data_IF_000650963227
#
_entry.id   IF_000650963227
#
_cell.length_a   1.000
_cell.length_b   1.000
_cell.length_c   1.000
_cell.angle_alpha   90.00
_cell.angle_beta   90.00
_cell.angle_gamma   90.00
#
_symmetry.space_group_name_H-M   'P 1'
#
loop_
_entity.id
_entity.type
_entity.pdbx_description
1 polymer ?
#
# COMPACT_ATOMS: atom_id res chain seq x y z
N UNK A 1 -14.57 22.08 9.69
CA UNK A 1 -13.90 21.42 8.98
C UNK A 1 -13.15 20.92 9.72
N UNK A 2 -12.01 20.04 9.30
CA UNK A 2 -11.10 19.51 10.01
C UNK A 2 -9.75 20.24 9.72
N UNK A 3 -9.05 20.46 10.37
CA UNK A 3 -7.14 21.85 10.12
C UNK A 3 -6.73 20.89 9.17
N UNK A 4 -5.89 21.57 7.83
CA UNK A 4 -5.50 20.11 7.58
C UNK A 4 -4.13 20.00 7.65
N UNK A 5 -3.53 20.69 8.48
CA UNK A 5 -2.00 20.40 9.18
C UNK A 5 -2.77 19.29 10.13
N UNK A 6 -3.49 19.45 10.67
CA UNK A 6 -3.64 17.84 11.63
C UNK A 6 -4.31 16.84 10.84
N UNK A 7 -5.24 17.04 9.97
CA UNK A 7 -5.36 15.98 8.96
C UNK A 7 -4.25 14.88 8.10
N UNK A 8 -2.92 15.83 7.69
CA UNK A 8 -1.94 15.54 6.85
C UNK A 8 -0.95 15.24 8.34
N UNK A 9 -1.11 15.27 9.38
CA UNK A 9 -0.16 14.86 10.86
C UNK A 9 -0.89 13.82 11.50
N UNK A 10 -2.37 13.22 11.28
CA UNK A 10 -2.28 12.32 11.17
C UNK A 10 -2.25 11.05 10.06
N UNK A 11 -2.09 11.42 9.28
CA UNK A 11 -2.44 10.65 7.80
C UNK A 11 -0.67 10.02 8.45
N UNK A 12 -0.19 10.64 8.70
CA UNK A 12 1.80 10.48 8.71
C UNK A 12 1.36 9.36 10.02
N UNK A 13 1.14 9.85 11.23
CA UNK A 13 1.40 9.03 12.12
C UNK A 13 0.54 7.73 12.11
N UNK A 14 -0.30 7.77 11.63
CA UNK A 14 -1.33 6.40 11.29
C UNK A 14 -0.64 5.54 9.97
N UNK A 15 0.57 5.86 9.00
CA UNK A 15 1.17 5.63 8.66
C UNK A 15 2.47 4.78 9.05
N UNK A 16 2.64 5.71 10.47
CA UNK A 16 3.95 5.22 11.39
C UNK A 16 3.14 3.75 12.01
N UNK A 17 2.19 3.96 12.63
CA UNK A 17 1.59 2.60 13.29
C UNK A 17 1.32 1.50 12.16
N UNK A 18 0.47 2.03 11.11
CA UNK A 18 0.47 1.11 10.20
C UNK A 18 1.89 -0.26 10.06
N UNK A 19 3.03 0.60 9.86
CA UNK A 19 3.99 0.13 9.60
C UNK A 19 4.44 -0.63 10.45
N UNK A 20 4.69 -0.14 11.87
CA UNK A 20 5.30 -1.09 13.37
C UNK A 20 3.97 -2.13 12.90
N UNK A 21 2.67 -1.79 13.43
CA UNK A 21 1.87 -3.18 13.62
C UNK A 21 2.06 -4.06 12.17
N UNK A 22 2.39 -3.61 10.74
CA UNK A 22 2.71 -4.75 10.36
C UNK A 22 4.23 -5.52 10.23
N UNK A 23 5.46 -4.96 10.71
CA UNK A 23 6.46 -5.30 11.39
C UNK A 23 6.18 -6.39 12.42
N UNK A 24 5.63 -6.12 13.41
CA UNK A 24 5.43 -7.10 14.38
C UNK A 24 4.41 -8.29 13.60
N UNK A 25 4.10 -8.04 13.36
CA UNK A 25 2.96 -9.36 12.57
C UNK A 25 3.90 -9.96 11.62
N UNK A 26 4.57 -9.60 10.79
CA UNK A 26 5.23 -10.05 10.15
C UNK A 26 6.30 -11.20 11.15
N UNK A 27 7.08 -10.40 12.18
CA UNK A 27 8.41 -10.93 13.24
C UNK A 27 7.64 -12.06 14.01
N UNK A 28 5.92 -12.19 14.17
CA UNK A 28 5.22 -13.14 14.92
C UNK A 28 4.79 -14.65 14.11
N UNK A 29 4.81 -14.30 12.90
CA UNK A 29 4.84 -15.38 11.79
C UNK A 29 6.38 -16.23 11.45
N UNK A 30 7.21 -15.04 11.66
CA UNK A 30 8.35 -15.60 11.23
C UNK A 30 8.77 -16.54 12.58
N UNK A 31 8.69 -15.63 14.15
CA UNK A 31 8.74 -16.71 15.05
C UNK A 31 7.96 -18.22 14.92
N UNK A 32 6.94 -18.21 14.67
CA UNK A 32 6.62 -19.37 14.49
C UNK A 32 7.38 -20.33 13.31
N UNK A 33 7.56 -19.71 12.31
CA UNK A 33 7.81 -20.72 11.07
C UNK A 33 9.62 -21.04 12.03
N UNK A 34 9.78 -19.93 12.52
CA UNK A 34 11.62 -20.91 12.78
C UNK A 34 10.95 -21.54 14.14
N UNK A 35 10.33 -21.74 15.08
CA UNK A 35 9.93 -22.93 16.33
C UNK A 35 9.60 -23.91 15.44
N UNK A 36 8.81 -23.93 14.13
CA UNK A 36 8.30 -25.28 13.25
C UNK A 36 9.48 -25.74 12.40
N UNK A 37 10.35 -25.15 12.69
CA UNK A 37 11.72 -25.51 11.41
C UNK A 37 11.54 -25.66 10.59
N UNK A 38 10.61 -24.45 9.64
CA UNK A 38 10.30 -24.06 8.42
C UNK A 38 11.18 -22.89 7.97
N UNK A 39 11.23 -23.49 6.67
CA UNK A 39 12.66 -22.01 6.32
C UNK A 39 11.34 -20.71 5.61
N UNK A 40 11.37 -19.51 6.01
CA UNK A 40 10.67 -18.35 5.88
C UNK A 40 10.87 -18.06 4.52
N UNK A 41 11.45 -18.35 3.74
CA UNK A 41 11.43 -18.17 2.35
C UNK A 41 10.73 -19.19 1.48
N UNK A 42 10.61 -20.28 2.47
CA UNK A 42 9.81 -21.22 1.84
C UNK A 42 8.21 -21.33 2.13
N UNK A 43 8.06 -20.70 3.43
CA UNK A 43 6.96 -20.20 3.81
C UNK A 43 6.24 -19.17 3.14
N UNK A 44 6.84 -18.08 1.75
CA UNK A 44 6.34 -17.00 1.84
C UNK A 44 6.52 -16.68 0.09
N UNK A 45 7.14 -17.50 -0.47
CA UNK A 45 7.16 -17.81 -2.30
C UNK A 45 6.76 -19.12 -2.26
N UNK A 46 5.24 -18.98 -3.37
CA UNK A 46 4.92 -20.19 -3.55
C UNK A 46 5.63 -20.53 -4.79
N UNK A 47 5.62 -22.12 -4.40
CA UNK A 47 6.44 -23.32 -5.61
C UNK A 47 5.63 -23.08 -6.69
N UNK A 48 6.98 -23.78 -8.00
CA UNK A 48 5.99 -23.04 -9.86
C UNK A 48 5.59 -23.93 -9.49
N UNK A 49 4.94 -25.33 -9.22
CA UNK A 49 3.48 -25.53 -9.30
C UNK A 49 2.33 -24.85 -8.85
N UNK A 50 2.39 -23.86 -7.87
CA UNK A 50 1.57 -23.13 -8.06
C UNK A 50 0.97 -21.63 -8.56
N UNK A 51 1.81 -21.36 -9.61
CA UNK A 51 1.75 -20.73 -10.67
C UNK A 51 0.85 -21.20 -12.00
N UNK A 52 0.44 -22.31 -11.59
CA UNK A 52 -0.22 -22.82 -13.08
C UNK A 52 -1.80 -22.11 -12.26
N UNK A 53 -2.36 -22.21 -13.40
CA UNK A 53 -3.91 -21.34 -13.27
C UNK A 53 -4.90 -22.21 -13.81
N UNK A 54 -4.66 -23.93 -13.67
CA UNK A 54 -5.21 -24.48 -13.77
C UNK A 54 -6.50 -25.56 -12.26
N UNK A 55 -7.78 -24.92 -12.16
CA UNK A 55 -8.46 -24.70 -11.21
C UNK A 55 -8.42 -26.04 -9.77
N UNK A 56 -7.36 -27.56 -10.63
CA UNK A 56 -7.33 -28.71 -9.57
C UNK A 56 -6.21 -28.12 -9.42
N UNK A 57 -5.10 -27.75 -9.06
CA UNK A 57 -4.04 -27.03 -8.51
C UNK A 57 -4.12 -26.42 -7.34
N UNK A 58 -5.10 -25.65 -7.32
CA UNK A 58 -5.50 -24.48 -6.23
C UNK A 58 -6.17 -25.15 -4.97
N UNK A 59 -6.77 -25.98 -5.16
CA UNK A 59 -7.34 -27.11 -4.14
C UNK A 59 -6.61 -28.04 -3.57
N UNK A 60 -5.55 -28.43 -4.71
CA UNK A 60 -4.62 -29.98 -3.96
C UNK A 60 -3.83 -29.36 -3.20
N UNK A 61 -3.59 -30.18 -2.36
CA UNK A 61 -2.88 -29.85 -1.12
C UNK A 61 -1.40 -30.06 -1.62
N UNK A 62 -0.32 -29.28 -1.97
CA UNK A 62 0.76 -29.72 -1.90
C UNK A 62 1.96 -29.48 -0.73
N UNK A 63 2.47 -30.74 -0.86
CA UNK A 63 3.76 -30.83 0.40
C UNK A 63 3.53 -31.26 1.82
N UNK A 64 4.56 -31.89 2.10
CA UNK A 64 3.99 -32.28 3.74
C UNK A 64 4.41 -30.96 4.77
N UNK A 65 4.32 -29.62 4.19
CA UNK A 65 4.55 -28.31 5.28
C UNK A 65 3.58 -28.15 6.36
N UNK A 66 2.35 -29.25 6.91
CA UNK A 66 1.61 -28.90 7.61
C UNK A 66 1.75 -29.73 8.83
N UNK A 67 1.68 -29.14 10.05
CA UNK A 67 1.89 -29.23 11.45
C UNK A 67 1.23 -31.13 11.89
N UNK A 68 0.52 -31.49 10.62
CA UNK A 68 -0.35 -33.03 10.64
C UNK A 68 -0.45 -33.95 9.53
N UNK A 69 0.67 -33.49 8.97
CA UNK A 69 1.00 -34.15 7.87
C UNK A 69 -0.30 -33.52 6.53
N UNK A 70 -1.06 -32.41 7.24
CA UNK A 70 -1.78 -32.12 5.56
C UNK A 70 -1.43 -30.85 4.65
N UNK A 71 -1.21 -30.90 3.61
CA UNK A 71 -0.64 -29.96 2.81
C UNK A 71 -0.99 -28.51 2.76
N UNK A 72 -0.12 -27.66 2.37
CA UNK A 72 -0.79 -26.62 2.55
C UNK A 72 -1.43 -26.40 1.08
N UNK A 73 -2.56 -25.50 0.90
CA UNK A 73 -3.13 -25.07 -0.07
C UNK A 73 -2.21 -24.31 -0.88
N UNK A 74 -2.22 -24.09 -2.66
CA UNK A 74 -1.66 -22.93 -3.09
C UNK A 74 -2.00 -21.60 -2.61
N UNK A 75 -3.30 -21.18 -2.14
CA UNK A 75 -3.55 -20.50 -1.87
C UNK A 75 -2.98 -19.59 -0.71
N UNK A 76 -2.21 -20.56 0.48
CA UNK A 76 -1.88 -20.20 1.69
C UNK A 76 -0.59 -19.76 1.32
N UNK A 77 -0.03 -20.40 0.41
CA UNK A 77 1.32 -19.51 0.14
C UNK A 77 1.10 -18.19 -0.69
N UNK A 78 0.20 -17.98 -1.58
CA UNK A 78 0.07 -16.86 -1.66
C UNK A 78 -0.78 -15.69 -0.91
N UNK A 79 -1.00 -16.27 0.17
CA UNK A 79 -1.30 -14.99 1.23
C UNK A 79 0.01 -14.52 1.84
N UNK A 80 0.79 -15.75 2.14
CA UNK A 80 1.94 -15.07 2.48
C UNK A 80 3.19 -14.46 1.48
N UNK A 81 3.13 -14.62 0.38
CA UNK A 81 3.17 -13.91 -0.67
C UNK A 81 2.69 -12.28 -0.94
N UNK A 82 1.71 -12.46 -1.00
CA UNK A 82 0.87 -10.90 -0.90
C UNK A 82 1.47 -10.22 0.50
N UNK A 83 1.46 -11.14 1.57
CA UNK A 83 1.98 -10.11 2.80
C UNK A 83 3.27 -9.78 2.85
N UNK A 84 4.09 -10.57 2.36
CA UNK A 84 5.62 -10.27 2.42
C UNK A 84 5.73 -8.63 0.51
N UNK A 85 4.57 -8.98 -0.26
CA UNK A 85 4.49 -7.81 -1.52
C UNK A 85 4.33 -6.49 -0.45
N UNK A 86 3.29 -6.25 0.62
CA UNK A 86 2.83 -5.30 1.50
C UNK A 86 3.55 -5.09 2.33
N UNK A 87 4.64 -5.99 2.76
CA UNK A 87 5.67 -5.03 3.93
C UNK A 87 6.34 -4.68 3.30
N UNK A 88 7.21 -5.21 1.78
CA UNK A 88 8.13 -4.51 1.31
C UNK A 88 7.53 -3.38 0.39
N UNK A 89 6.17 -2.98 0.09
CA UNK A 89 5.79 -2.09 -0.39
C UNK A 89 5.82 -0.65 1.01
N UNK A 90 5.26 -1.46 1.71
CA UNK A 90 5.36 -0.30 3.22
C UNK A 90 6.68 0.44 3.97
N UNK A 91 7.58 -0.68 3.66
CA UNK A 91 8.97 -0.34 4.01
C UNK A 91 9.48 1.12 2.66
N UNK A 92 9.32 0.39 1.60
CA UNK A 92 9.91 1.37 0.83
C UNK A 92 8.91 2.89 0.46
N UNK A 93 7.34 2.79 0.92
CA UNK A 93 7.13 3.91 1.38
C UNK A 93 7.22 4.51 2.29
N UNK A 94 7.95 4.17 3.81
CA UNK A 94 8.80 4.46 4.66
C UNK A 94 10.03 5.38 4.20
N UNK A 95 10.32 4.71 3.89
CA UNK A 95 12.22 4.82 3.08
C UNK A 95 11.96 6.28 2.49
N UNK A 96 11.02 6.53 1.26
CA UNK A 96 10.44 7.45 0.28
C UNK A 96 9.86 8.64 0.67
N UNK A 97 9.23 8.68 1.92
CA UNK A 97 8.39 9.39 2.51
C UNK A 97 9.45 9.75 3.91
N UNK A 98 10.64 10.22 4.16
CA UNK A 98 11.20 10.42 4.95
C UNK A 98 11.15 11.63 4.70
N UNK A 99 11.43 13.06 5.81
CA UNK A 99 11.07 14.17 5.15
C UNK A 99 12.08 15.21 4.62
N UNK A 100 13.90 14.22 4.98
CA UNK A 100 14.45 14.24 3.74
C UNK A 100 14.31 14.40 2.13
N UNK A 101 13.90 13.17 2.34
CA UNK A 101 13.48 12.32 0.62
C UNK A 101 12.68 13.01 0.06
N UNK A 102 11.43 13.64 1.04
CA UNK A 102 10.39 14.44 0.34
C UNK A 102 10.84 15.89 0.17
N UNK A 103 11.78 16.71 1.26
CA UNK A 103 12.40 17.67 0.86
C UNK A 103 13.42 18.02 -0.39
N UNK A 104 14.48 17.64 -0.61
CA UNK A 104 15.12 17.41 -1.73
C UNK A 104 14.77 16.51 -2.77
N UNK A 105 13.73 15.48 -3.29
CA UNK A 105 13.18 14.70 -3.50
C UNK A 105 12.17 14.37 -4.35
N UNK A 106 11.20 15.48 -3.89
CA UNK A 106 9.83 15.55 -4.30
C UNK A 106 9.06 14.76 -5.23
N UNK A 107 9.54 15.03 -5.97
CA UNK A 107 8.88 13.95 -7.56
C UNK A 107 9.14 12.36 -7.11
N UNK A 108 10.59 12.24 -6.51
CA UNK A 108 10.63 10.21 -6.29
C UNK A 108 9.65 10.12 -5.01
N UNK A 109 9.29 11.19 -4.05
CA UNK A 109 8.30 10.55 -3.22
C UNK A 109 7.20 10.81 -3.64
N UNK A 110 6.32 11.39 -4.56
CA UNK A 110 4.78 11.74 -4.84
C UNK A 110 4.64 10.70 -5.55
N UNK A 111 5.79 9.99 -6.41
CA UNK A 111 5.38 9.08 -7.41
C UNK A 111 5.58 7.66 -7.12
N UNK A 112 6.72 7.23 -5.96
CA UNK A 112 6.97 6.27 -4.99
C UNK A 112 5.77 6.17 -4.45
N UNK A 113 5.48 6.91 -3.54
CA UNK A 113 4.20 7.35 -2.63
C UNK A 113 2.72 6.44 -2.98
N UNK A 114 2.52 7.07 -4.32
CA UNK A 114 1.23 6.91 -4.99
C UNK A 114 1.60 5.31 -5.59
N UNK A 115 2.38 4.76 -6.42
CA UNK A 115 2.86 3.52 -6.94
C UNK A 115 2.79 2.66 -5.95
N UNK A 116 3.85 2.75 -4.53
CA UNK A 116 3.39 1.61 -3.27
C UNK A 116 2.26 1.63 -2.62
N UNK A 117 1.70 2.81 -2.28
CA UNK A 117 0.39 2.98 -2.03
C UNK A 117 -0.55 1.98 -2.81
N UNK A 118 -0.90 2.25 -3.91
CA UNK A 118 -1.84 1.38 -4.47
C UNK A 118 -1.25 -0.12 -4.81
N UNK A 119 -0.17 -0.64 -4.86
CA UNK A 119 0.30 -2.07 -4.57
C UNK A 119 0.04 -2.71 -3.31
N UNK A 120 0.52 -1.76 -2.25
CA UNK A 120 0.35 -2.37 -0.83
C UNK A 120 -1.22 -2.47 -0.34
N UNK A 121 -2.33 -1.77 -1.04
CA UNK A 121 -3.35 -1.85 -1.02
C UNK A 121 -3.83 -3.03 -2.03
N UNK A 122 -3.60 -3.66 -2.94
CA UNK A 122 -4.10 -4.79 -3.87
C UNK A 122 -3.40 -5.65 -2.79
N UNK A 123 -2.42 -5.44 -2.60
CA UNK A 123 -1.37 -6.75 -1.89
C UNK A 123 -1.82 -7.16 -0.38
N UNK A 124 -2.53 -6.09 0.28
CA UNK A 124 -3.52 -6.38 1.46
C UNK A 124 -4.83 -7.31 1.34
N UNK A 125 -5.69 -6.57 0.15
CA UNK A 125 -6.95 -7.35 -0.55
C UNK A 125 -6.67 -8.69 -0.71
N UNK A 126 -5.38 -9.23 -1.02
CA UNK A 126 -5.15 -10.39 -1.79
C UNK A 126 -4.37 -11.17 -0.07
N UNK A 127 -3.98 -10.75 1.02
CA UNK A 127 -3.29 -10.98 1.33
C UNK A 127 -4.55 -11.23 2.76
N UNK A 128 -5.93 -10.84 2.68
CA UNK A 128 -6.69 -10.88 4.00
C UNK A 128 -7.72 -10.14 3.22
N UNK A 129 -8.55 -11.54 2.64
CA UNK A 129 -10.03 -10.64 1.96
C UNK A 129 -10.75 -9.65 2.85
N UNK A 130 -10.82 -9.88 3.83
CA UNK A 130 -12.32 -9.10 4.93
C UNK A 130 -11.44 -7.59 5.02
N UNK A 131 -10.47 -7.24 4.71
CA UNK A 131 -9.89 -6.11 4.32
C UNK A 131 -10.72 -5.11 3.52
N UNK A 132 -11.57 -5.54 2.88
CA UNK A 132 -12.40 -5.01 2.04
C UNK A 132 -13.35 -3.87 2.69
N UNK A 133 -13.87 -4.47 3.95
CA UNK A 133 -14.75 -3.95 5.01
C UNK A 133 -13.98 -2.99 5.64
N UNK A 134 -12.92 -2.60 5.84
CA UNK A 134 -11.98 -1.51 6.62
C UNK A 134 -11.32 -0.43 5.09
N UNK A 135 -11.08 -1.02 4.52
CA UNK A 135 -11.02 -0.06 3.05
C UNK A 135 -11.68 0.47 2.41
N UNK A 136 -12.99 -0.14 1.74
CA UNK A 136 -14.07 0.43 1.05
C UNK A 136 -15.03 1.84 1.31
N UNK A 137 -15.09 1.60 3.01
CA UNK A 137 -15.63 3.22 3.17
C UNK A 137 -14.59 4.21 3.02
N UNK A 138 -13.38 4.09 3.35
CA UNK A 138 -12.31 5.01 3.45
C UNK A 138 -12.05 5.18 1.52
N UNK A 139 -11.87 4.92 1.04
CA UNK A 139 -12.22 4.55 -0.57
C UNK A 139 -13.41 5.01 -0.89
N UNK A 140 -14.59 4.97 -0.84
CA UNK A 140 -15.67 5.08 -1.33
C UNK A 140 -15.69 7.25 -0.87
N UNK A 141 -15.27 7.18 0.55
CA UNK A 141 -15.21 8.74 0.81
C UNK A 141 -14.05 9.80 0.22
N UNK A 142 -12.72 8.99 0.09
CA UNK A 142 -11.93 9.95 -0.77
C UNK A 142 -12.55 9.80 -2.07
N UNK A 143 -13.19 8.90 -2.57
CA UNK A 143 -13.56 9.34 -4.22
C UNK A 143 -14.69 10.08 -4.33
N UNK A 144 -15.62 10.04 -3.14
CA UNK A 144 -16.59 11.14 -3.49
C UNK A 144 -16.21 12.85 -3.64
N UNK A 145 -15.53 13.35 -2.66
CA UNK A 145 -14.38 14.29 -2.27
C UNK A 145 -13.69 14.45 -2.96
N UNK A 146 -12.90 13.57 -3.50
CA UNK A 146 -12.00 14.23 -4.85
C UNK A 146 -12.75 13.62 -6.29
N UNK A 147 -13.88 13.11 -6.22
CA UNK A 147 -14.70 13.29 -7.67
C UNK A 147 -14.93 14.64 -8.19
N UNK A 148 -15.73 15.64 -7.72
CA UNK A 148 -16.14 16.80 -7.69
C UNK A 148 -14.50 17.48 -8.83
N UNK A 149 -13.88 17.69 -8.13
CA UNK A 149 -12.07 18.20 -8.32
C UNK A 149 -11.87 17.91 -9.58
N UNK A 150 -12.14 16.24 -9.40
CA UNK A 150 -11.61 15.70 -10.62
C UNK A 150 -12.07 15.77 -11.92
N UNK A 151 -13.45 15.85 -12.16
CA UNK A 151 -14.47 16.33 -12.52
C UNK A 151 -14.14 17.63 -13.11
N UNK A 152 -14.05 18.72 -12.44
CA UNK A 152 -13.80 19.69 -12.84
C UNK A 152 -12.44 20.36 -13.67
N UNK A 153 -11.66 19.44 -13.36
CA UNK A 153 -10.60 19.46 -14.29
C UNK A 153 -10.25 19.13 -15.14
N UNK A 154 -11.61 17.53 -15.08
CA UNK A 154 -11.58 17.16 -16.83
C UNK A 154 -12.27 18.14 -17.65
N UNK A 155 -13.31 18.59 -16.92
CA UNK A 155 -14.34 19.63 -17.86
C UNK A 155 -13.14 20.94 -17.89
N UNK A 156 -13.14 21.38 -17.50
CA UNK A 156 -11.87 22.85 -17.67
C UNK A 156 -11.10 22.27 -18.80
N UNK A 157 -10.13 21.33 -18.80
CA UNK A 157 -9.40 20.82 -19.62
C UNK A 157 -10.06 20.36 -21.11
N UNK A 158 -11.65 20.17 -21.40
CA UNK A 158 -12.55 20.09 -22.36
C UNK A 158 -12.76 21.51 -23.21
N UNK A 159 -12.62 22.18 -21.71
CA UNK A 159 -13.27 23.90 -22.17
C UNK A 159 -12.09 24.63 -22.63
N UNK A 160 -10.65 24.20 -22.83
CA UNK A 160 -9.51 24.92 -23.40
C UNK A 160 -8.64 25.36 -21.81
N UNK A 161 -9.26 25.36 -20.97
CA UNK A 161 -7.93 25.37 -20.06
C UNK A 161 -8.09 26.79 -19.44
N UNK A 162 -7.64 27.19 -18.55
CA UNK A 162 -6.92 28.77 -17.82
C UNK A 162 -5.67 28.30 -18.17
N UNK A 163 -4.97 28.83 -18.97
CA UNK A 163 -3.62 29.21 -18.97
C UNK A 163 -2.94 30.03 -17.99
N UNK A 164 -2.39 29.78 -17.30
CA UNK A 164 -1.51 30.84 -15.68
C UNK A 164 -0.86 31.64 -17.06
N UNK A 165 -1.11 32.85 -16.96
CA UNK A 165 -0.16 34.05 -17.51
C UNK A 165 1.16 34.26 -16.30
N UNK A 166 1.09 34.37 -15.25
CA UNK A 166 2.03 34.60 -14.54
C UNK A 166 1.84 34.10 -12.97
N UNK A 167 2.64 33.96 -12.17
CA UNK A 167 2.40 34.00 -10.78
C UNK A 167 3.10 34.77 -9.94
N UNK A 168 2.50 35.25 -9.10
CA UNK A 168 3.24 36.91 -8.36
C UNK A 168 3.19 36.26 -6.96
N UNK A 169 4.21 35.88 -6.55
CA UNK A 169 5.11 36.03 -5.41
C UNK A 169 4.43 37.28 -4.00
N UNK A 170 3.63 36.91 -3.35
CA UNK A 170 2.69 37.47 -2.47
C UNK A 170 4.33 38.10 -1.44
N UNK A 171 4.26 39.70 -1.44
CA UNK A 171 5.23 40.37 -0.34
C UNK A 171 5.14 39.52 0.80
N UNK A 172 6.08 39.99 1.84
CA UNK A 172 6.05 38.83 3.19
C UNK A 172 5.91 37.84 3.44
N UNK A 173 5.55 36.81 2.49
CA UNK A 173 4.96 35.82 2.69
C UNK A 173 5.86 34.39 2.88
N UNK A 174 6.83 34.68 2.87
CA UNK A 174 8.05 33.78 3.41
C UNK A 174 8.47 32.45 2.45
N UNK A 175 8.02 33.29 0.99
CA UNK A 175 8.29 32.28 -0.30
C UNK A 175 7.13 31.15 -0.55
N UNK A 176 5.93 31.84 -0.24
CA UNK A 176 4.41 31.19 -0.50
C UNK A 176 4.17 31.67 -1.85
N UNK A 177 3.79 31.03 -3.06
CA UNK A 177 3.51 31.57 -4.14
C UNK A 177 2.48 30.61 -4.09
N UNK A 178 1.07 31.87 -3.90
CA UNK A 178 -0.18 31.22 -4.71
C UNK A 178 -0.57 31.33 -5.84
N UNK A 179 -1.47 30.16 -6.92
CA UNK A 179 -1.63 30.20 -7.56
C UNK A 179 -2.83 30.64 -8.53
#
# INVERSE_FOLDING_TARGET
GWDPVGAVALHVWAGYAAVGCAAAHGAYWIGIWYARGVNGFAATVPPRKCWDFRADVWETRHGTYGHDGTGRTCFSYFINFFGMVAAVSFILLTLTSLPWVRRKYYRVFYLSHVGFAVLSLCALLCHYHKMVFFLCPSLLYYAASSFPTAAQALLSFRRGGTRVLGAEAIPDSGGCVDL
#
